data_IF_854088975336
#
_entry.id   IF_854088975336
#
_cell.length_a   1.000
_cell.length_b   1.000
_cell.length_c   1.000
_cell.angle_alpha   90.00
_cell.angle_beta   90.00
_cell.angle_gamma   90.00
#
_symmetry.space_group_name_H-M   'P 1'
#
loop_
_entity.id
_entity.type
_entity.pdbx_description
1 polymer ?
#
# COMPACT_ATOMS: atom_id res chain seq x y z
N UNK A 1 -4.85 27.21 -19.51
CA UNK A 1 -3.97 25.81 -18.99
C UNK A 1 -4.55 25.55 -17.82
N UNK A 2 -5.14 24.71 -17.82
CA UNK A 2 -5.84 23.97 -16.21
C UNK A 2 -4.70 22.65 -15.48
N UNK A 3 -3.84 23.42 -14.98
CA UNK A 3 -2.80 22.80 -13.91
C UNK A 3 -3.65 21.98 -13.12
N UNK A 4 -4.10 21.05 -13.68
CA UNK A 4 -4.67 19.96 -12.20
C UNK A 4 -3.72 19.45 -11.35
N UNK A 5 -3.48 20.54 -10.17
CA UNK A 5 -2.35 20.35 -9.37
C UNK A 5 -2.84 19.34 -8.27
N UNK A 6 -2.55 18.13 -7.95
CA UNK A 6 -2.70 16.35 -7.42
C UNK A 6 -2.21 17.36 -6.03
N UNK A 7 -3.30 17.08 -5.43
CA UNK A 7 -3.19 17.50 -4.04
C UNK A 7 -3.26 16.21 -2.79
N UNK A 8 -1.95 16.41 -2.28
CA UNK A 8 -2.09 15.18 -1.45
C UNK A 8 -2.62 15.47 -0.03
N UNK A 9 -3.41 14.41 0.69
CA UNK A 9 -3.67 14.53 1.99
C UNK A 9 -2.48 14.09 3.11
N UNK A 10 -2.16 15.08 3.84
CA UNK A 10 -0.85 14.93 4.49
C UNK A 10 -1.03 15.13 6.16
N UNK A 11 -1.19 14.05 7.24
CA UNK A 11 -1.05 14.11 8.13
C UNK A 11 -0.34 15.02 9.07
N UNK A 12 0.00 16.24 9.92
CA UNK A 12 0.20 16.55 10.36
C UNK A 12 0.67 15.69 12.23
N UNK A 13 1.77 15.75 12.69
CA UNK A 13 2.00 15.35 13.94
C UNK A 13 0.82 15.65 14.96
N UNK A 14 0.41 16.33 15.32
CA UNK A 14 -0.76 17.18 15.74
C UNK A 14 -1.85 16.95 15.64
N UNK A 15 -2.18 15.69 14.48
CA UNK A 15 -3.67 15.01 14.37
C UNK A 15 -4.53 16.17 13.29
N UNK A 16 -3.30 17.14 12.55
CA UNK A 16 -4.37 17.80 11.98
C UNK A 16 -4.12 17.21 10.05
N UNK A 17 -5.21 17.42 9.16
CA UNK A 17 -4.96 16.73 7.91
C UNK A 17 -5.32 18.38 7.25
N UNK A 18 -4.00 18.35 6.30
CA UNK A 18 -3.74 19.40 5.15
C UNK A 18 -3.41 18.96 3.77
N UNK A 19 -3.95 19.70 3.02
CA UNK A 19 -3.82 19.44 1.71
C UNK A 19 -2.92 19.82 1.11
N UNK A 20 -1.73 19.14 0.50
CA UNK A 20 -0.50 19.69 0.00
C UNK A 20 -0.34 19.48 -1.33
N UNK A 21 0.01 20.10 -2.08
CA UNK A 21 0.30 19.77 -3.70
C UNK A 21 1.22 19.63 -4.31
N UNK A 22 1.14 17.76 -4.95
CA UNK A 22 2.32 17.50 -4.82
C UNK A 22 3.84 18.08 -5.21
N UNK A 23 3.95 19.26 -5.78
CA UNK A 23 5.10 19.87 -5.68
C UNK A 23 5.89 20.24 -4.68
N UNK A 24 4.98 20.14 -3.60
CA UNK A 24 5.90 20.28 -1.94
C UNK A 24 5.73 19.40 -1.30
N UNK A 25 5.89 18.28 -1.78
CA UNK A 25 6.15 17.03 -0.88
C UNK A 25 7.48 16.91 -1.21
N UNK A 26 8.22 16.28 0.07
CA UNK A 26 8.95 15.93 0.67
C UNK A 26 9.90 17.41 0.96
N UNK A 27 9.36 18.27 0.84
CA UNK A 27 10.07 19.69 1.59
C UNK A 27 9.44 19.38 3.25
N UNK A 28 9.78 20.94 3.70
CA UNK A 28 10.21 20.96 5.42
C UNK A 28 8.24 21.98 5.01
N UNK A 29 7.48 21.56 5.67
CA UNK A 29 6.02 22.60 5.52
C UNK A 29 6.15 22.90 7.19
N UNK A 30 5.47 24.12 7.35
CA UNK A 30 4.31 24.02 8.40
C UNK A 30 2.85 24.13 8.07
N UNK A 31 2.73 23.71 9.21
CA UNK A 31 1.04 23.29 9.37
C UNK A 31 0.26 24.83 10.05
N UNK A 32 -0.29 25.57 9.28
CA UNK A 32 -1.08 26.62 9.39
C UNK A 32 -1.96 26.49 10.44
N UNK A 33 -2.05 25.53 10.79
CA UNK A 33 -3.31 24.78 12.21
C UNK A 33 -2.45 25.38 13.52
N UNK A 34 -1.68 24.46 13.89
CA UNK A 34 -1.13 24.75 14.99
C UNK A 34 1.01 24.56 14.67
N UNK A 35 0.90 25.74 13.52
CA UNK A 35 2.83 25.83 12.81
C UNK A 35 3.61 25.10 13.78
N UNK A 36 3.63 24.05 13.51
CA UNK A 36 4.38 22.85 13.83
C UNK A 36 4.92 22.68 12.56
N UNK A 37 6.16 22.32 12.47
CA UNK A 37 7.35 22.11 11.70
C UNK A 37 7.26 20.71 11.30
N UNK A 38 7.09 20.21 10.11
CA UNK A 38 7.13 18.55 9.76
C UNK A 38 7.30 18.35 8.42
N UNK A 39 7.82 17.49 8.05
CA UNK A 39 8.55 16.75 6.72
C UNK A 39 7.45 16.64 6.00
N UNK A 40 6.87 16.98 4.69
CA UNK A 40 5.91 16.47 4.09
C UNK A 40 6.09 15.39 3.12
N UNK A 41 6.43 14.36 3.69
CA UNK A 41 7.07 12.94 2.92
C UNK A 41 6.04 12.63 2.48
N UNK A 42 5.78 12.49 0.80
CA UNK A 42 5.29 11.26 0.00
C UNK A 42 5.16 9.90 1.02
N UNK A 43 5.90 9.32 1.79
CA UNK A 43 5.60 8.27 2.70
C UNK A 43 4.77 8.10 3.61
N UNK A 44 4.40 9.45 3.85
CA UNK A 44 3.38 9.64 5.23
C UNK A 44 2.16 10.01 4.39
N UNK A 45 1.66 10.21 2.98
CA UNK A 45 0.46 10.12 2.23
C UNK A 45 -0.33 8.76 2.41
N UNK A 46 -1.28 9.32 2.78
CA UNK A 46 -2.23 7.93 2.46
C UNK A 46 -2.79 7.31 1.61
N UNK A 47 -2.49 7.77 0.42
CA UNK A 47 -2.07 7.15 -1.04
C UNK A 47 -0.77 5.85 -0.73
N UNK A 48 -0.17 6.57 0.00
CA UNK A 48 1.10 5.35 -0.07
C UNK A 48 0.78 4.15 0.87
N UNK A 49 0.11 4.69 2.00
CA UNK A 49 -0.75 3.32 2.53
C UNK A 49 -1.52 2.27 2.15
N UNK A 50 -2.50 3.07 1.28
CA UNK A 50 -3.47 2.13 0.31
C UNK A 50 -2.34 1.26 -0.12
N UNK A 51 -1.77 1.97 -1.18
CA UNK A 51 -0.92 1.00 -2.29
C UNK A 51 0.14 -0.41 -1.33
N UNK A 52 0.44 0.14 -0.38
CA UNK A 52 1.38 -0.90 0.51
C UNK A 52 0.35 -1.89 1.16
N UNK A 53 -0.58 -1.62 1.47
CA UNK A 53 -1.59 -2.36 2.16
C UNK A 53 -2.31 -3.27 0.77
N UNK A 54 -2.63 -3.40 -0.26
CA UNK A 54 -2.58 -3.97 -1.44
C UNK A 54 -1.71 -5.24 -1.66
N UNK A 55 -0.62 -4.62 -1.87
CA UNK A 55 0.61 -5.55 -2.04
C UNK A 55 0.80 -6.57 -0.83
N UNK A 56 0.56 -5.77 0.18
CA UNK A 56 0.93 -7.19 1.69
C UNK A 56 -0.13 -8.03 1.10
N UNK A 57 -1.71 -7.81 1.01
CA UNK A 57 -2.97 -8.85 0.47
C UNK A 57 -2.58 -9.37 -0.32
N UNK A 58 -1.33 -8.71 -1.60
CA UNK A 58 -1.25 -9.76 -2.91
C UNK A 58 -0.62 -10.67 -2.34
N UNK A 59 0.64 -10.79 -1.49
CA UNK A 59 1.58 -11.70 -0.94
C UNK A 59 0.85 -12.82 -0.08
N UNK A 60 -0.05 -12.78 0.91
CA UNK A 60 -0.49 -13.62 1.12
C UNK A 60 -1.32 -14.75 1.09
N UNK A 61 -2.24 -13.35 -0.61
CA UNK A 61 -3.03 -13.70 -1.21
C UNK A 61 -2.30 -15.67 -2.44
N UNK A 62 -1.43 -14.82 -2.33
CA UNK A 62 -0.63 -15.63 -3.71
C UNK A 62 0.54 -16.75 -2.78
N UNK A 63 0.56 -16.94 -1.49
CA UNK A 63 1.32 -17.78 -1.20
C UNK A 63 0.40 -18.71 -0.38
N UNK A 64 -1.31 -18.26 -0.11
CA UNK A 64 -2.25 -19.23 0.33
C UNK A 64 -3.08 -20.28 -1.09
N UNK A 65 -3.06 -19.29 -2.70
CA UNK A 65 -3.15 -20.05 -3.72
C UNK A 65 -2.19 -20.97 -3.90
N UNK A 66 -1.06 -20.84 -3.64
CA UNK A 66 0.20 -21.25 -4.46
C UNK A 66 0.05 -22.50 -3.65
N UNK A 67 -0.24 -22.76 -2.05
CA UNK A 67 -0.08 -23.70 -1.27
C UNK A 67 -1.56 -24.91 -1.37
N UNK A 68 -2.88 -24.12 -1.96
CA UNK A 68 -3.65 -25.04 -2.51
C UNK A 68 -3.58 -25.82 -3.70
N UNK A 69 -2.76 -25.08 -4.42
CA UNK A 69 -2.14 -25.89 -5.88
C UNK A 69 -1.46 -27.02 -5.81
N UNK A 70 -0.61 -26.72 -4.75
CA UNK A 70 0.84 -27.54 -4.88
C UNK A 70 -0.41 -29.12 -4.09
N UNK A 71 -1.23 -28.73 -2.55
CA UNK A 71 -2.01 -30.01 -2.11
C UNK A 71 -2.55 -30.65 -3.09
N UNK A 72 -3.29 -29.84 -3.95
CA UNK A 72 -4.38 -30.33 -4.99
C UNK A 72 -3.80 -31.31 -5.99
N UNK A 73 -2.67 -30.92 -6.19
CA UNK A 73 -1.37 -31.01 -7.82
C UNK A 73 -0.71 -32.80 -6.79
N UNK A 74 -0.37 -32.63 -5.82
CA UNK A 74 0.38 -33.60 -5.17
C UNK A 74 -0.84 -34.95 -4.95
N UNK A 75 -1.79 -34.31 -4.30
CA UNK A 75 -3.43 -35.23 -4.15
C UNK A 75 -3.64 -36.22 -5.04
N UNK A 76 -3.51 -35.78 -6.31
CA UNK A 76 -4.14 -35.81 -7.59
C UNK A 76 -2.75 -36.94 -8.17
N UNK A 77 -1.79 -37.07 -8.20
CA UNK A 77 -0.72 -37.26 -8.74
C UNK A 77 -0.38 -38.52 -7.90
N UNK A 78 -1.09 -38.26 -6.21
CA UNK A 78 -0.81 -40.01 -5.24
C UNK A 78 -1.75 -40.99 -5.74
N UNK A 79 -3.48 -40.33 -6.08
CA UNK A 79 -4.17 -41.29 -6.90
C UNK A 79 -4.64 -41.15 -7.64
N UNK A 80 -3.61 -41.13 -9.16
CA UNK A 80 -2.96 -41.80 -10.42
C UNK A 80 -2.07 -42.73 -10.03
N UNK A 81 -1.24 -42.25 -9.00
CA UNK A 81 -0.22 -43.58 -9.04
C UNK A 81 -0.67 -44.46 -7.99
N UNK A 82 -1.45 -44.32 -7.47
CA UNK A 82 -2.27 -45.96 -6.66
C UNK A 82 -3.12 -46.62 -7.75
N UNK A 83 -3.66 -46.02 -9.11
CA UNK A 83 -4.62 -46.22 -9.78
C UNK A 83 -3.72 -47.02 -10.55
N UNK A 84 -2.52 -46.90 -11.09
CA UNK A 84 -1.44 -47.05 -11.79
C UNK A 84 -0.61 -48.38 -11.52
N UNK A 85 -0.74 -49.04 -10.09
CA UNK A 85 0.07 -49.98 -9.85
C UNK A 85 -1.17 -51.46 -9.66
#
# INVERSE_FOLDING_TARGET
MNAHVQQYRISCPSSHIISVPATLLDEELICPQCNTRFLAKFKDSLEFAEEQTERAAYQWLVIAISTAVLLLTAGIIAVVSQLRL
#
